data_IF_339194607773
#
_entry.id   IF_339194607773
#
_cell.length_a   1.000
_cell.length_b   1.000
_cell.length_c   1.000
_cell.angle_alpha   90.00
_cell.angle_beta   90.00
_cell.angle_gamma   90.00
#
_symmetry.space_group_name_H-M   'P 1'
#
loop_
_entity.id
_entity.type
_entity.pdbx_description
1 polymer ?
#
# COMPACT_ATOMS: atom_id res chain seq x y z
N UNK A 1 3.77 -5.11 -3.63
CA UNK A 1 5.28 -4.60 -3.95
C UNK A 1 5.47 -5.34 -4.87
N UNK A 2 6.56 -5.67 -5.44
CA UNK A 2 7.20 -6.47 -6.52
C UNK A 2 8.91 -6.28 -5.66
N UNK A 3 10.14 -6.99 -5.41
CA UNK A 3 11.53 -6.67 -5.57
C UNK A 3 12.39 -6.37 -6.63
N UNK A 4 11.41 -6.17 -7.94
CA UNK A 4 12.71 -5.25 -8.82
C UNK A 4 11.49 -4.59 -9.69
N UNK A 5 10.80 -3.72 -9.16
CA UNK A 5 9.99 -3.06 -9.27
C UNK A 5 9.98 -1.68 -9.72
N UNK A 6 10.13 -0.96 -10.38
CA UNK A 6 10.90 0.72 -10.42
C UNK A 6 9.78 1.33 -9.79
N UNK A 7 8.88 1.31 -9.71
CA UNK A 7 7.34 2.44 -8.95
C UNK A 7 7.82 2.31 -7.38
N UNK A 8 7.76 0.47 -7.07
CA UNK A 8 8.13 0.14 -5.80
C UNK A 8 9.15 0.53 -4.96
N UNK A 9 10.09 0.82 -5.78
CA UNK A 9 11.37 1.42 -5.25
C UNK A 9 11.42 3.10 -5.04
N UNK A 10 10.59 3.31 -5.44
CA UNK A 10 10.45 5.19 -5.76
C UNK A 10 9.17 5.50 -4.88
N UNK A 11 8.42 4.57 -4.60
CA UNK A 11 7.55 5.21 -3.43
C UNK A 11 7.12 4.13 -2.44
N UNK A 12 7.88 2.97 -2.49
CA UNK A 12 8.44 2.60 -0.94
C UNK A 12 8.56 3.06 0.03
N UNK A 13 10.14 3.89 0.15
CA UNK A 13 10.48 4.58 0.87
C UNK A 13 10.23 6.00 1.18
N UNK A 14 8.86 6.75 0.48
CA UNK A 14 8.25 7.86 0.67
C UNK A 14 7.31 7.16 2.08
N UNK A 15 6.34 5.93 1.73
CA UNK A 15 5.65 5.40 2.14
C UNK A 15 5.76 4.98 3.95
N UNK A 16 7.53 4.26 4.02
CA UNK A 16 8.02 4.37 5.05
C UNK A 16 8.08 5.55 5.91
N UNK A 17 8.85 6.56 5.47
CA UNK A 17 9.16 7.23 6.03
C UNK A 17 7.87 8.54 6.73
N UNK A 18 6.92 8.41 5.84
CA UNK A 18 5.44 9.01 6.14
C UNK A 18 5.06 7.87 7.18
N UNK A 19 5.07 6.68 7.41
CA UNK A 19 4.89 5.65 8.33
C UNK A 19 5.03 6.23 9.90
N UNK A 20 6.80 6.14 9.77
CA UNK A 20 7.36 6.85 10.80
C UNK A 20 7.19 8.00 11.30
N UNK A 21 6.64 9.01 10.74
CA UNK A 21 6.47 10.58 10.79
C UNK A 21 5.01 10.26 11.14
N UNK A 22 4.33 9.86 10.93
CA UNK A 22 2.57 9.74 11.27
C UNK A 22 2.41 9.01 12.17
N UNK A 23 3.18 7.59 12.27
CA UNK A 23 2.59 6.79 13.44
C UNK A 23 1.36 5.90 13.31
N UNK A 24 1.45 5.24 11.52
CA UNK A 24 0.48 4.78 11.01
C UNK A 24 1.52 3.53 10.66
N UNK A 25 0.82 1.83 11.14
CA UNK A 25 1.06 0.87 10.59
C UNK A 25 1.26 0.80 8.26
N UNK A 26 2.47 -0.01 8.22
CA UNK A 26 2.15 -0.72 7.11
C UNK A 26 2.71 -2.20 7.01
N UNK A 27 1.89 -2.97 6.93
CA UNK A 27 2.13 -4.09 6.44
C UNK A 27 1.78 -4.63 4.74
N UNK A 28 3.39 -4.78 4.42
CA UNK A 28 4.18 -5.38 3.08
C UNK A 28 3.62 -6.86 2.66
N UNK A 29 2.77 -6.75 1.61
CA UNK A 29 2.89 -7.44 0.85
C UNK A 29 3.85 -8.02 -0.14
N UNK A 30 4.10 -8.50 -0.83
CA UNK A 30 5.13 -9.05 -2.10
C UNK A 30 4.41 -10.22 -3.17
N UNK A 31 4.15 -9.51 -4.24
CA UNK A 31 3.63 -10.74 -5.48
C UNK A 31 4.83 -11.66 -5.92
N UNK A 32 5.53 -11.25 -5.99
CA UNK A 32 6.94 -12.07 -6.79
C UNK A 32 7.88 -12.95 -5.26
N UNK A 33 7.56 -12.81 -4.49
CA UNK A 33 7.89 -13.33 -2.88
C UNK A 33 8.99 -12.68 -2.41
N UNK A 34 9.53 -11.62 -3.17
CA UNK A 34 10.92 -10.37 -2.79
C UNK A 34 10.19 -9.21 -2.32
N UNK A 35 11.05 -9.06 -1.12
CA UNK A 35 11.24 -7.30 -0.45
C UNK A 35 11.72 -6.66 -1.30
N UNK A 36 11.53 -5.34 -0.79
CA UNK A 36 12.85 -4.13 -1.21
C UNK A 36 13.26 -3.54 0.15
N UNK A 37 14.68 -2.67 -0.06
CA UNK A 37 15.03 -1.91 0.89
C UNK A 37 14.26 -1.57 2.12
N UNK A 38 13.28 -0.50 1.42
CA UNK A 38 12.12 0.13 1.85
C UNK A 38 11.56 -1.17 3.14
N UNK A 39 11.03 -2.13 2.25
CA UNK A 39 10.13 -3.21 2.98
C UNK A 39 10.96 -5.07 2.83
N UNK A 40 11.82 -5.05 3.57
CA UNK A 40 12.87 -6.58 2.76
C UNK A 40 11.89 -8.16 4.11
N UNK A 41 11.19 -7.92 4.65
CA UNK A 41 10.30 -8.45 5.28
C UNK A 41 8.92 -8.71 4.59
N UNK A 42 8.72 -7.96 3.27
CA UNK A 42 7.68 -8.08 2.76
C UNK A 42 6.99 -9.69 2.61
N UNK A 43 5.69 -9.72 3.33
CA UNK A 43 5.30 -11.35 3.02
C UNK A 43 5.10 -11.63 1.42
N UNK A 44 4.99 -12.87 1.12
CA UNK A 44 4.10 -13.60 -0.03
C UNK A 44 2.94 -13.16 0.18
N UNK A 45 1.73 -12.63 -0.49
CA UNK A 45 0.66 -12.69 -0.93
C UNK A 45 -0.57 -13.89 -1.19
N UNK A 46 -0.66 -14.35 -0.08
CA UNK A 46 -1.70 -15.50 -0.41
C UNK A 46 -2.77 -14.95 -1.36
N UNK A 47 -3.71 -16.02 -1.88
CA UNK A 47 -4.61 -15.97 -2.92
C UNK A 47 -5.58 -15.55 -2.52
N UNK A 48 -6.08 -15.50 -1.04
CA UNK A 48 -7.37 -14.60 -0.55
C UNK A 48 -6.94 -13.37 -0.28
N UNK A 49 -5.67 -12.97 0.16
CA UNK A 49 -5.13 -10.90 0.18
C UNK A 49 -5.65 -11.09 -1.46
N UNK A 50 -4.52 -11.60 -2.50
CA UNK A 50 -5.12 -11.42 -3.95
C UNK A 50 -6.21 -10.72 -4.15
N UNK A 51 -7.48 -11.92 -3.80
CA UNK A 51 -8.77 -11.82 -4.08
C UNK A 51 -9.48 -10.68 -3.66
N UNK A 52 -8.95 -10.35 -2.27
CA UNK A 52 -9.59 -9.36 -1.16
C UNK A 52 -9.12 -8.01 -1.90
N UNK A 53 -7.93 -7.61 -2.23
CA UNK A 53 -7.64 -6.45 -2.69
C UNK A 53 -7.22 -6.17 -3.92
N UNK A 54 -7.43 -7.26 -4.93
CA UNK A 54 -7.67 -6.78 -6.16
C UNK A 54 -8.99 -7.51 -7.10
N UNK A 55 -9.98 -7.76 -6.23
CA UNK A 55 -11.30 -8.18 -6.95
C UNK A 55 -11.38 -7.89 -8.10
N UNK A 56 -12.16 -6.72 -8.32
CA UNK A 56 -11.88 -6.18 -10.06
C UNK A 56 -10.88 -5.19 -10.81
N UNK A 57 -9.88 -4.95 -10.27
CA UNK A 57 -8.40 -4.12 -10.30
C UNK A 57 -7.73 -4.32 -10.86
N UNK A 58 -6.77 -4.19 -12.35
CA UNK A 58 -5.63 -4.62 -12.40
C UNK A 58 -4.96 -4.94 -11.11
N UNK A 59 -3.94 -6.32 -11.61
CA UNK A 59 -3.37 -6.21 -10.64
C UNK A 59 -1.77 -5.44 -10.85
N UNK A 60 -1.07 -4.54 -9.87
CA UNK A 60 -0.15 -3.79 -10.32
C UNK A 60 0.84 -3.59 -9.50
N UNK A 61 2.04 -2.88 -9.42
CA UNK A 61 2.46 -2.74 -7.89
C UNK A 61 3.74 -1.43 -8.05
N UNK A 62 3.69 -0.61 -7.07
CA UNK A 62 3.05 -1.01 -5.92
C UNK A 62 1.60 -0.14 -6.13
N UNK A 63 0.25 -1.34 -4.87
CA UNK A 63 -0.83 -0.59 -4.86
C UNK A 63 -0.81 -0.49 -3.37
N UNK A 64 -0.99 0.61 -2.75
CA UNK A 64 -2.06 0.67 -1.10
C UNK A 64 -3.25 0.88 -1.20
N UNK A 65 -3.50 0.33 -0.25
CA UNK A 65 -4.68 0.08 0.40
C UNK A 65 -4.72 0.93 2.01
N UNK A 66 -5.73 1.57 2.41
CA UNK A 66 -5.78 2.11 3.97
C UNK A 66 -6.99 1.35 4.87
N UNK A 67 -6.97 0.13 5.92
CA UNK A 67 -7.51 -0.52 6.15
C UNK A 67 -7.72 -0.32 7.28
N UNK A 68 -9.36 -0.26 7.81
CA UNK A 68 -9.40 -0.63 8.99
C UNK A 68 -9.14 -1.49 9.88
N UNK A 69 -8.27 -1.80 11.13
CA UNK A 69 -7.67 -2.48 11.71
C UNK A 69 -9.15 -3.43 12.56
N UNK A 70 -9.92 -2.93 13.04
CA UNK A 70 -11.26 -3.43 13.78
C UNK A 70 -12.94 -4.11 13.07
N UNK A 71 -12.49 -3.66 11.53
CA UNK A 71 -13.11 -4.51 10.68
C UNK A 71 -13.09 -4.99 9.52
N UNK A 72 -11.75 -4.84 9.03
CA UNK A 72 -11.20 -5.53 8.04
C UNK A 72 -11.58 -4.45 6.81
N UNK A 73 -11.84 -3.49 6.64
CA UNK A 73 -12.31 -3.05 5.77
C UNK A 73 -10.85 -2.57 5.13
N UNK A 74 -11.04 -2.83 3.34
CA UNK A 74 -9.60 -1.68 2.80
C UNK A 74 -10.16 -0.94 2.02
N UNK A 75 -9.47 0.21 1.78
CA UNK A 75 -10.07 1.24 1.32
C UNK A 75 -9.06 1.91 0.19
N UNK A 76 -9.11 1.78 -1.19
CA UNK A 76 -7.67 1.92 -2.32
C UNK A 76 -7.22 3.41 -2.45
N UNK A 77 -6.30 3.79 -1.85
CA UNK A 77 -5.39 5.06 -1.94
C UNK A 77 -4.93 5.15 -3.34
N UNK A 78 -3.96 4.43 -4.04
CA UNK A 78 -3.30 4.89 -5.08
C UNK A 78 -2.98 2.92 -5.46
N UNK A 79 -2.67 2.83 -6.55
CA UNK A 79 -2.14 2.44 -7.55
C UNK A 79 -0.78 2.98 -8.49
N UNK A 80 0.48 2.71 -8.44
CA UNK A 80 1.79 3.17 -8.49
C UNK A 80 2.19 4.22 -7.59
N UNK A 81 3.57 4.95 -8.20
CA UNK A 81 4.28 5.93 -7.67
C UNK A 81 3.42 7.28 -6.93
N UNK A 82 4.03 8.23 -5.64
CA UNK A 82 3.31 9.21 -5.83
C UNK A 82 4.44 9.98 -4.90
N UNK A 83 4.78 11.17 -4.47
CA UNK A 83 5.24 11.63 -3.22
C UNK A 83 4.43 12.15 -2.13
N UNK A 84 5.10 12.46 -0.93
CA UNK A 84 4.45 12.14 0.16
C UNK A 84 3.16 13.38 0.19
N UNK A 85 3.43 14.42 -0.32
CA UNK A 85 2.05 15.69 -0.51
C UNK A 85 0.85 14.74 -1.56
N UNK A 86 1.30 13.80 -2.67
CA UNK A 86 0.40 13.21 -3.54
C UNK A 86 -0.55 12.50 -2.14
N UNK A 87 0.83 11.31 -1.99
CA UNK A 87 -0.01 9.96 -0.46
C UNK A 87 -0.75 11.07 0.10
N UNK A 88 -0.20 11.75 0.85
CA UNK A 88 -1.63 12.34 2.14
C UNK A 88 -2.75 12.81 1.89
N UNK A 89 -3.06 13.46 0.41
CA UNK A 89 -3.79 13.97 -0.43
C UNK A 89 -4.91 12.97 -0.53
N UNK A 90 -4.42 11.63 -0.97
CA UNK A 90 -5.38 10.36 -1.45
C UNK A 90 -5.76 9.83 -0.28
N UNK A 91 -4.99 10.10 0.71
CA UNK A 91 -5.13 9.55 2.40
C UNK A 91 -6.35 10.22 2.64
N UNK A 92 -6.52 11.79 2.84
CA UNK A 92 -7.14 12.67 3.18
C UNK A 92 -8.73 12.84 2.14
N UNK A 93 -8.64 12.27 1.04
CA UNK A 93 -9.88 12.05 0.66
C UNK A 93 -10.54 11.19 1.15
N UNK A 94 -9.85 9.99 1.13
CA UNK A 94 -10.74 8.67 1.91
C UNK A 94 -11.29 8.85 2.93
N UNK A 95 -10.29 9.29 3.79
CA UNK A 95 -11.03 9.21 4.90
C UNK A 95 -12.07 10.63 5.13
N UNK A 96 -12.03 11.33 4.22
CA UNK A 96 -13.12 12.36 4.18
C UNK A 96 -14.37 11.61 3.47
N UNK A 97 -14.47 10.98 3.06
CA UNK A 97 -15.38 9.83 2.04
C UNK A 97 -15.96 8.95 3.23
N UNK A 98 -15.23 8.35 4.18
CA UNK A 98 -15.18 7.32 4.45
C UNK A 98 -16.43 8.40 6.60
N UNK A 99 -16.25 9.03 6.53
CA UNK A 99 -17.10 10.29 7.62
C UNK A 99 -18.60 11.02 6.93
N UNK A 100 -19.26 10.12 5.88
CA UNK A 100 -20.19 9.97 5.03
C UNK A 100 -21.20 9.23 5.41
#
# INVERSE_FOLDING_TARGET
>A
MQGHCPYCHKFDPVLKQLAGQYGFSVFSYTIDGQGDDAFPEALPAPPDVMQTFFPNIPVATPTTFLVNVNTLAAYPILQGATDAQGFMARVDTVISGLSK
#
